data_IF_324082232426
#
_entry.id   IF_324082232426
#
_cell.length_a   1.000
_cell.length_b   1.000
_cell.length_c   1.000
_cell.angle_alpha   90.00
_cell.angle_beta   90.00
_cell.angle_gamma   90.00
#
_symmetry.space_group_name_H-M   'P 1'
#
loop_
_entity.id
_entity.type
_entity.pdbx_description
1 polymer ?
#
# COMPACT_ATOMS: atom_id res chain seq x y z
N UNK A 1 7.57 -6.57 -13.12
CA UNK A 1 8.07 -5.24 -13.12
C UNK A 1 7.78 -4.42 -11.71
N UNK A 2 9.03 -3.70 -11.24
CA UNK A 2 8.78 -2.97 -9.89
C UNK A 2 7.28 -2.00 -10.72
N UNK A 3 6.77 -1.73 -9.52
CA UNK A 3 5.56 -0.80 -9.15
C UNK A 3 6.24 0.50 -10.18
N UNK A 4 5.63 1.56 -11.03
CA UNK A 4 6.31 3.02 -11.22
C UNK A 4 5.80 3.65 -9.78
N UNK A 5 7.00 5.19 -9.85
CA UNK A 5 7.31 5.78 -9.07
C UNK A 5 6.17 6.67 -8.68
N UNK A 6 5.41 7.13 -10.34
CA UNK A 6 4.08 7.23 -10.27
C UNK A 6 2.65 7.00 -9.77
N UNK A 7 2.79 5.49 -9.83
CA UNK A 7 1.57 4.33 -9.47
C UNK A 7 1.63 4.32 -7.84
N UNK A 8 2.88 4.68 -7.09
CA UNK A 8 2.92 4.67 -6.12
C UNK A 8 2.88 6.21 -5.31
N UNK A 9 3.12 7.06 -6.00
CA UNK A 9 2.26 8.35 -5.79
C UNK A 9 0.82 8.48 -6.04
N UNK A 10 0.22 8.14 -6.62
CA UNK A 10 -1.52 7.80 -7.00
C UNK A 10 -1.92 7.22 -5.73
N UNK A 11 -1.02 6.23 -5.19
CA UNK A 11 -1.52 4.92 -4.22
C UNK A 11 -1.50 5.84 -3.07
N UNK A 12 -0.45 6.65 -2.34
CA UNK A 12 -0.25 7.19 -1.14
C UNK A 12 -1.00 8.79 -1.41
N UNK A 13 -1.55 9.73 -2.32
CA UNK A 13 -2.19 10.18 -2.57
C UNK A 13 -3.93 9.84 -2.36
N UNK A 14 -4.36 9.04 -2.97
CA UNK A 14 -5.66 8.37 -2.64
C UNK A 14 -5.68 7.91 -1.19
N UNK A 15 -4.90 7.48 -0.67
CA UNK A 15 -4.20 7.01 1.02
C UNK A 15 -4.35 8.03 2.13
N UNK A 16 -4.23 9.26 1.29
CA UNK A 16 -3.75 10.58 2.57
C UNK A 16 -2.66 10.12 3.41
N UNK A 17 -2.01 9.73 2.40
CA UNK A 17 -0.62 9.04 3.49
C UNK A 17 -0.90 8.38 4.58
N UNK A 18 -1.96 8.07 4.98
CA UNK A 18 -2.19 6.79 5.60
C UNK A 18 -2.31 5.41 5.59
N UNK A 19 -1.73 4.62 6.10
CA UNK A 19 -1.71 3.29 5.72
C UNK A 19 -3.50 2.69 5.96
N UNK A 20 -3.60 2.04 4.98
CA UNK A 20 -4.88 1.52 4.24
C UNK A 20 -5.43 0.15 5.22
N UNK A 21 -4.82 -0.23 5.81
CA UNK A 21 -5.40 -1.07 7.15
C UNK A 21 -5.22 -0.81 8.58
N UNK A 22 -4.45 0.08 8.63
CA UNK A 22 -4.43 0.45 10.18
C UNK A 22 -4.35 1.75 10.56
N UNK A 23 -4.33 2.94 9.41
CA UNK A 23 -5.30 4.23 9.51
C UNK A 23 -3.62 4.55 10.30
N UNK A 24 -2.56 4.02 10.30
CA UNK A 24 -1.30 5.08 10.82
C UNK A 24 -0.93 6.12 9.61
N UNK A 25 -0.41 6.90 10.52
CA UNK A 25 0.27 8.10 9.28
C UNK A 25 1.70 7.85 9.24
N UNK A 26 1.90 8.34 7.26
CA UNK A 26 3.18 7.73 7.19
C UNK A 26 4.36 8.99 7.75
N UNK A 27 3.60 10.06 7.55
CA UNK A 27 4.55 11.30 8.71
C UNK A 27 4.64 11.41 9.93
N UNK A 28 3.77 10.35 10.48
CA UNK A 28 4.33 10.55 12.24
C UNK A 28 5.46 8.94 12.63
N UNK A 29 5.15 8.44 11.15
CA UNK A 29 6.00 7.19 11.12
C UNK A 29 7.57 7.34 10.50
N UNK A 30 8.52 6.66 11.68
CA UNK A 30 9.69 6.35 10.98
C UNK A 30 9.94 5.06 9.99
N UNK A 31 9.25 4.66 9.87
CA UNK A 31 9.40 3.86 9.41
C UNK A 31 8.88 4.22 7.48
N UNK A 32 9.33 3.52 6.20
CA UNK A 32 9.38 3.68 5.19
C UNK A 32 8.02 3.07 5.29
N UNK A 33 6.46 3.12 4.21
CA UNK A 33 5.51 3.13 3.81
C UNK A 33 6.13 2.84 2.54
N UNK A 34 5.32 1.13 2.03
CA UNK A 34 5.28 0.20 0.67
C UNK A 34 4.09 0.42 0.08
N UNK A 35 3.98 0.41 -1.17
CA UNK A 35 3.24 -0.06 -1.92
C UNK A 35 2.68 -1.52 -1.78
N UNK A 36 1.65 -2.08 -1.29
CA UNK A 36 1.57 -3.47 -1.51
C UNK A 36 0.51 -3.72 -2.07
N UNK A 37 0.11 -4.93 -2.38
CA UNK A 37 -0.98 -5.98 -3.00
C UNK A 37 -1.86 -5.99 -2.07
N UNK A 38 -3.38 -5.73 -2.54
CA UNK A 38 -4.46 -6.42 -1.24
C UNK A 38 -4.68 -7.56 -1.76
N UNK A 39 -4.47 -8.15 -3.03
CA UNK A 39 -4.69 -9.99 -3.23
C UNK A 39 -3.31 -10.05 -4.20
N UNK A 40 -2.17 -10.83 -3.25
CA UNK A 40 -0.74 -11.27 -3.52
C UNK A 40 -1.11 -11.29 -5.54
N UNK A 41 -0.12 -11.72 -5.96
CA UNK A 41 0.66 -11.65 -7.29
C UNK A 41 -0.31 -13.31 -7.28
N UNK A 42 0.85 -13.80 -6.14
CA UNK A 42 0.75 -15.28 -6.31
C UNK A 42 -0.67 -15.87 -5.88
N UNK A 43 -2.05 -15.19 -5.70
CA UNK A 43 -3.24 -15.73 -6.00
C UNK A 43 -4.15 -14.99 -7.19
N UNK A 44 -3.04 -14.77 -8.27
CA UNK A 44 -3.85 -13.60 -9.60
C UNK A 44 -3.94 -12.35 -8.99
N UNK A 45 -3.28 -11.16 -8.15
CA UNK A 45 -3.68 -10.02 -8.30
C UNK A 45 -2.70 -9.37 -9.20
N UNK A 46 -3.38 -7.79 -9.36
CA UNK A 46 -2.91 -7.19 -10.25
C UNK A 46 -2.02 -6.28 -9.56
N UNK A 47 -0.87 -5.41 -10.57
CA UNK A 47 -0.56 -4.14 -10.45
C UNK A 47 -1.33 -3.11 -10.60
N UNK A 48 -2.65 -3.27 -10.83
CA UNK A 48 -3.76 -2.75 -10.99
C UNK A 48 -3.57 -1.03 -9.88
N UNK A 49 -4.33 -0.12 -9.83
CA UNK A 49 -4.33 0.78 -8.95
C UNK A 49 -5.20 0.21 -7.65
N UNK A 50 -6.31 -0.08 -7.85
CA UNK A 50 -7.29 -0.67 -7.12
C UNK A 50 -7.14 -1.47 -6.22
N UNK A 51 -5.87 -2.99 -6.58
CA UNK A 51 -5.33 -3.73 -6.15
C UNK A 51 -4.07 -3.23 -5.07
N UNK A 52 -3.63 -2.02 -4.77
CA UNK A 52 -2.66 -1.77 -4.68
C UNK A 52 -2.84 -1.05 -3.44
N UNK A 53 -2.76 -1.34 -2.08
CA UNK A 53 -2.46 0.07 -1.13
C UNK A 53 -1.11 0.42 -0.40
N UNK A 54 -1.56 1.35 0.10
CA UNK A 54 -0.14 2.23 0.92
C UNK A 54 -0.49 1.38 2.47
N UNK A 55 0.68 0.10 2.62
CA UNK A 55 0.67 -0.15 3.97
C UNK A 55 2.36 0.61 4.61
N UNK A 56 2.47 0.22 5.79
CA UNK A 56 3.39 0.01 6.17
C UNK A 56 3.76 -1.48 5.94
N UNK A 57 5.65 -2.20 5.72
CA UNK A 57 5.59 -3.54 5.94
C UNK A 57 5.74 -4.09 7.79
N UNK A 58 4.69 -3.39 8.11
CA UNK A 58 4.21 -3.84 9.54
C UNK A 58 3.34 -5.05 8.98
N UNK A 59 3.29 -6.47 9.48
CA UNK A 59 2.16 -7.00 9.68
C UNK A 59 1.11 -6.88 10.19
N UNK A 60 0.10 -5.76 9.67
CA UNK A 60 -1.30 -5.18 10.25
C UNK A 60 -1.68 -6.80 9.58
N UNK A 61 -2.63 -7.31 9.77
CA UNK A 61 -3.69 -7.93 9.70
C UNK A 61 -4.41 -7.13 8.59
N UNK A 62 -4.57 -7.83 7.34
CA UNK A 62 -4.84 -7.28 5.96
C UNK A 62 -6.46 -7.59 6.60
N UNK A 63 -7.75 -7.10 6.63
CA UNK A 63 -8.70 -6.90 7.33
C UNK A 63 -9.45 -7.20 6.04
N UNK A 64 -9.78 -9.12 6.01
CA UNK A 64 -10.48 -9.53 5.07
C UNK A 64 -11.80 -9.01 5.36
#
# INVERSE_FOLDING_TARGET
MPISDEIKQVVRKRAKYLCEYCHSSERLSASRFTVDHIIPQSLGGSDAIDNLALAWGCRCPKLG
#
